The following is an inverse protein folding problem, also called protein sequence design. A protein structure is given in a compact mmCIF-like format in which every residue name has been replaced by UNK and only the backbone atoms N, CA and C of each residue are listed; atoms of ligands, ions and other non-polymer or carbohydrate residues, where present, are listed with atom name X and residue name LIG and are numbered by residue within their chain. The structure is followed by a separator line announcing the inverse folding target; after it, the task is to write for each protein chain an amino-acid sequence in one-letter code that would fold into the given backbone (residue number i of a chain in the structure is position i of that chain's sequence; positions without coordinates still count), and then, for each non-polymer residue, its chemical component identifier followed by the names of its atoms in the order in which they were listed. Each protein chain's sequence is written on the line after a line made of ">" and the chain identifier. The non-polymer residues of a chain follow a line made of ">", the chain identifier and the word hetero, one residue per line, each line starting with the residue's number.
data_IF_391601590548
#
_entry.id   IF_391601590548
#
_cell.length_a   1.000
_cell.length_b   1.000
_cell.length_c   1.000
_cell.angle_alpha   90.00
_cell.angle_beta   90.00
_cell.angle_gamma   90.00
#
_symmetry.space_group_name_H-M   'P 1'
#
loop_
_entity.id
_entity.type
_entity.pdbx_description
1 polymer ?
#
# COMPACT_ATOMS: atom_id res chain seq x y z
N UNK A 1 -3.57 7.74 -8.59
CA UNK A 1 -3.29 7.62 -7.42
C UNK A 1 -2.47 9.47 -7.35
N UNK A 2 -3.18 9.54 -5.27
CA UNK A 2 -2.98 10.51 -5.08
C UNK A 2 -1.79 10.77 -4.31
N UNK A 3 -0.50 10.63 -4.66
CA UNK A 3 0.68 10.23 -3.70
C UNK A 3 0.98 11.51 -1.72
N UNK A 4 0.28 12.21 -2.41
CA UNK A 4 0.20 13.65 -1.32
C UNK A 4 -1.07 14.83 -1.69
N UNK A 5 -0.84 16.06 -0.49
CA UNK A 5 -1.04 17.01 -0.66
C UNK A 5 -1.24 17.86 -1.78
N UNK A 6 0.15 17.93 -2.66
CA UNK A 6 -0.06 18.78 -3.56
C UNK A 6 -1.02 18.92 -5.26
N UNK A 7 -1.02 17.56 -5.02
CA UNK A 7 -2.38 17.82 -6.31
C UNK A 7 -3.94 17.41 -6.16
N UNK A 8 -4.34 17.57 -4.70
CA UNK A 8 -5.35 17.69 -4.27
C UNK A 8 -6.49 18.61 -5.17
N UNK A 9 -5.99 20.19 -4.70
CA UNK A 9 -6.33 21.38 -5.33
C UNK A 9 -7.13 21.12 -6.61
N UNK A 10 -5.90 20.23 -7.85
CA UNK A 10 -6.20 20.43 -9.27
C UNK A 10 -7.09 19.76 -9.50
N UNK A 11 -7.69 18.63 -9.00
CA UNK A 11 -8.67 17.49 -9.17
C UNK A 11 -10.01 18.14 -9.51
N UNK A 12 -10.43 18.38 -11.25
CA UNK A 12 -11.58 19.24 -10.84
C UNK A 12 -12.23 18.40 -11.93
N UNK A 13 -11.85 17.36 -12.60
CA UNK A 13 -12.45 16.12 -13.24
C UNK A 13 -11.62 14.52 -13.67
N UNK A 14 -11.80 13.58 -12.91
CA UNK A 14 -11.39 12.42 -12.82
C UNK A 14 -12.01 11.35 -14.12
N UNK A 15 -11.68 11.44 -15.43
CA UNK A 15 -12.04 10.99 -16.50
C UNK A 15 -11.61 9.29 -16.63
N UNK A 16 -12.43 7.99 -17.10
CA UNK A 16 -11.84 7.00 -17.35
C UNK A 16 -11.32 5.87 -16.43
N UNK A 17 -10.92 6.33 -15.04
CA UNK A 17 -10.68 5.77 -14.15
C UNK A 17 -11.97 5.23 -12.85
N UNK A 18 -11.88 3.66 -12.56
CA UNK A 18 -12.88 3.07 -11.81
C UNK A 18 -12.26 3.34 -10.49
N UNK A 19 -11.18 3.78 -10.30
CA UNK A 19 -10.40 4.09 -8.94
C UNK A 19 -9.83 5.13 -8.62
N UNK A 20 -9.85 5.35 -7.41
CA UNK A 20 -8.67 6.61 -6.84
C UNK A 20 -7.78 5.93 -6.02
N UNK A 21 -6.29 5.58 -5.74
CA UNK A 21 -5.77 5.55 -4.60
C UNK A 21 -5.38 6.46 -4.39
N UNK A 22 -5.39 6.71 -2.45
CA UNK A 22 -4.78 7.93 -1.96
C UNK A 22 -3.85 7.97 -1.50
N UNK A 23 -3.41 8.78 -0.35
CA UNK A 23 -1.81 9.22 -0.22
C UNK A 23 -0.70 8.13 0.23
N UNK A 24 0.41 8.36 -0.29
CA UNK A 24 1.15 7.36 -0.10
C UNK A 24 2.02 7.66 1.35
N UNK A 25 2.05 6.25 2.58
CA UNK A 25 2.20 5.87 3.85
C UNK A 25 2.63 7.34 4.54
N UNK A 26 1.30 7.71 4.66
CA UNK A 26 0.86 9.22 5.13
C UNK A 26 1.73 9.03 6.80
N UNK A 27 1.93 8.04 7.41
CA UNK A 27 2.51 7.59 8.61
C UNK A 27 4.09 7.73 8.36
N UNK A 28 4.63 7.52 7.62
CA UNK A 28 5.91 8.28 7.46
C UNK A 28 6.34 9.62 6.76
N UNK A 29 7.84 9.83 7.64
CA UNK A 29 8.22 11.18 7.28
C UNK A 29 8.52 11.51 6.42
N UNK A 30 9.75 10.02 5.08
CA UNK A 30 10.10 10.58 4.10
C UNK A 30 9.28 10.23 3.07
N UNK A 31 7.68 9.92 3.20
CA UNK A 31 6.68 10.01 2.19
C UNK A 31 5.84 11.04 2.18
N UNK A 32 4.46 10.70 2.20
CA UNK A 32 3.94 11.93 2.38
C UNK A 32 3.55 12.77 3.21
N UNK A 33 3.70 11.89 4.46
CA UNK A 33 4.03 12.66 5.78
C UNK A 33 2.52 13.78 6.39
N UNK A 34 1.65 13.20 6.54
CA UNK A 34 0.50 13.72 6.87
C UNK A 34 0.04 13.05 8.24
N UNK A 35 -0.67 13.99 8.78
CA UNK A 35 -1.66 13.56 10.00
C UNK A 35 -2.83 13.04 9.67
N UNK A 36 -3.42 12.23 10.37
CA UNK A 36 -4.78 11.30 10.11
C UNK A 36 -5.36 11.98 10.41
N UNK A 37 -5.79 13.69 10.86
CA UNK A 37 -6.62 13.94 10.84
C UNK A 37 -6.50 15.72 9.66
N UNK A 38 -5.60 15.95 9.31
CA UNK A 38 -5.64 16.75 8.02
C UNK A 38 -5.44 15.84 6.56
N UNK A 39 -5.72 14.43 6.80
CA UNK A 39 -5.87 13.79 5.69
C UNK A 39 -7.69 13.39 5.72
N UNK A 40 -8.35 13.23 6.89
CA UNK A 40 -9.80 13.44 6.95
C UNK A 40 -10.43 14.61 5.79
N UNK A 41 -9.68 15.60 6.47
CA UNK A 41 -10.08 16.71 6.37
C UNK A 41 -9.94 17.35 4.73
N UNK A 42 -8.54 16.79 4.06
CA UNK A 42 -8.74 17.07 2.58
C UNK A 42 -9.23 15.94 1.91
N UNK A 43 -9.62 14.42 2.19
CA UNK A 43 -10.67 13.78 2.24
C UNK A 43 -11.92 14.30 1.63
N UNK A 44 -12.48 14.56 2.31
CA UNK A 44 -13.87 15.38 2.36
C UNK A 44 -14.22 16.68 1.55
N UNK A 45 -12.85 17.12 1.16
CA UNK A 45 -13.08 18.07 0.07
C UNK A 45 -13.23 17.44 -1.13
N UNK A 46 -11.91 16.56 -1.16
CA UNK A 46 -11.52 15.55 -2.15
C UNK A 46 -12.75 14.56 -2.77
N UNK A 47 -13.58 14.01 -2.21
CA UNK A 47 -14.48 13.18 -2.33
C UNK A 47 -15.78 14.04 -3.16
N UNK A 48 -16.12 15.17 -2.78
CA UNK A 48 -17.18 16.19 -3.19
C UNK A 48 -17.09 16.11 -4.70
N UNK A 49 -15.24 15.99 -5.34
CA UNK A 49 -15.25 16.03 -6.88
C UNK A 49 -15.37 14.98 -7.55
N UNK A 50 -15.24 13.70 -6.59
CA UNK A 50 -15.40 12.17 -7.19
C UNK A 50 -16.19 12.21 -7.98
N UNK A 51 -16.53 11.86 -9.28
CA UNK A 51 -18.14 10.77 -9.35
C UNK A 51 -17.90 9.67 -8.89
N UNK A 52 -19.65 9.46 -8.55
CA UNK A 52 -19.82 8.34 -8.06
C UNK A 52 -19.79 6.93 -8.26
N UNK A 53 -19.42 7.08 -9.44
CA UNK A 53 -18.46 5.62 -10.18
C UNK A 53 -17.27 5.39 -9.58
N UNK A 54 -16.50 6.37 -9.53
CA UNK A 54 -14.94 5.91 -9.05
C UNK A 54 -15.00 5.77 -8.06
N UNK A 55 -14.32 4.41 -7.50
CA UNK A 55 -14.45 4.10 -6.16
C UNK A 55 -13.37 4.72 -5.70
N UNK A 56 -13.48 4.97 -4.21
CA UNK A 56 -12.34 5.39 -3.30
C UNK A 56 -11.35 4.70 -2.35
N UNK A 57 -10.65 4.63 -2.59
CA UNK A 57 -9.00 3.72 -2.02
C UNK A 57 -8.25 4.71 -0.54
N UNK A 58 -8.35 3.98 0.07
CA UNK A 58 -7.89 4.89 1.53
C UNK A 58 -6.76 4.89 1.21
N UNK A 59 -5.67 6.24 1.91
CA UNK A 59 -4.67 6.29 2.15
C UNK A 59 -4.20 4.82 2.71
N UNK A 60 -2.89 5.08 2.34
CA UNK A 60 -2.38 3.87 2.41
C UNK A 60 -1.00 3.85 3.60
N UNK A 61 -1.73 3.67 4.69
CA UNK A 61 -1.07 3.91 6.33
C UNK A 61 -0.47 2.15 6.33
N UNK A 62 1.26 2.04 6.75
CA UNK A 62 1.88 1.00 6.72
C UNK A 62 2.67 0.87 7.79
N UNK A 63 3.08 -0.82 8.04
CA UNK A 63 3.97 -0.84 9.50
C UNK A 63 5.15 0.04 9.33
N UNK A 64 5.46 0.66 10.46
CA UNK A 64 6.52 1.92 10.80
C UNK A 64 7.35 1.42 12.10
N UNK A 65 8.35 1.91 12.30
CA UNK A 65 8.93 1.57 13.49
C UNK A 65 8.99 2.91 14.23
N UNK A 66 7.88 3.21 15.65
CA UNK A 66 7.80 4.20 15.97
C UNK A 66 9.24 4.12 17.11
N UNK A 67 10.31 3.70 17.63
CA UNK A 67 11.28 3.48 17.69
C UNK A 67 12.24 4.41 17.08
N UNK A 68 12.08 4.30 15.89
CA UNK A 68 13.28 4.99 14.67
C UNK A 68 12.55 6.30 14.48
N UNK A 69 12.84 7.43 15.44
CA UNK A 69 11.69 8.82 15.33
C UNK A 69 12.02 9.43 13.72
N UNK A 70 13.06 9.29 13.23
CA UNK A 70 13.77 9.78 11.89
C UNK A 70 12.49 9.35 10.81
N UNK A 71 12.17 8.55 10.74
CA UNK A 71 11.75 7.67 9.61
C UNK A 71 10.14 7.41 9.83
N UNK A 72 9.94 7.34 11.18
CA UNK A 72 8.31 6.92 11.87
C UNK A 72 7.50 8.40 12.20
N UNK A 73 6.45 8.73 12.03
CA UNK A 73 5.84 9.29 13.05
C UNK A 73 4.80 9.03 13.85
N UNK A 74 3.68 7.48 13.41
CA UNK A 74 3.08 6.86 13.59
C UNK A 74 3.07 5.38 13.93
N UNK A 75 2.30 4.37 14.57
CA UNK A 75 2.14 3.16 13.91
C UNK A 75 0.72 3.45 12.75
N UNK A 76 0.71 2.46 12.07
CA UNK A 76 -0.64 2.17 11.29
C UNK A 76 -1.59 2.17 11.90
N UNK A 77 -2.24 1.48 12.75
CA UNK A 77 -2.77 1.26 13.37
C UNK A 77 -3.33 2.56 14.83
N UNK A 78 -2.60 3.45 14.86
CA UNK A 78 -2.88 4.26 15.35
C UNK A 78 -3.42 5.58 14.36
N UNK A 79 -2.69 5.39 12.98
CA UNK A 79 -3.25 6.01 11.76
C UNK A 79 -4.38 6.19 11.91
N UNK A 80 -4.90 4.81 11.28
CA UNK A 80 -6.15 4.43 10.59
C UNK A 80 -7.12 4.70 11.76
N UNK A 81 -7.22 4.63 13.42
CA UNK A 81 -8.14 4.89 13.94
C UNK A 81 -8.32 5.92 14.04
N UNK A 82 -7.23 7.27 14.29
CA UNK A 82 -7.48 8.16 14.28
C UNK A 82 -7.91 9.22 13.23
N UNK A 83 -7.81 8.73 11.92
CA UNK A 83 -8.12 8.79 10.46
C UNK A 83 -9.93 8.68 10.12
N UNK A 84 -10.02 7.46 10.31
CA UNK A 84 -11.16 6.80 10.54
C UNK A 84 -12.49 7.74 11.74
N UNK A 85 -12.04 8.20 12.54
CA UNK A 85 -12.39 8.90 13.90
C UNK A 85 -12.50 10.11 13.20
N UNK A 86 -11.94 10.76 12.63
CA UNK A 86 -12.06 12.37 12.45
C UNK A 86 -12.78 12.28 10.75
N UNK A 87 -12.83 11.13 9.95
CA UNK A 87 -13.77 10.66 8.93
C UNK A 87 -15.08 10.83 9.59
N UNK A 88 -15.62 10.07 11.08
CA UNK A 88 -17.35 10.32 11.26
C UNK A 88 -17.26 11.72 11.76
N UNK A 89 -16.33 12.17 12.64
CA UNK A 89 -17.05 13.63 13.12
C UNK A 89 -17.20 14.73 11.68
N UNK A 90 -16.28 14.42 10.83
CA UNK A 90 -16.46 15.28 9.57
C UNK A 90 -17.68 14.84 8.77
N UNK A 91 -18.83 14.02 9.42
CA UNK A 91 -20.20 13.37 8.56
C UNK A 91 -20.09 12.45 7.40
N UNK A 92 -18.44 11.85 7.47
CA UNK A 92 -18.64 10.53 6.52
C UNK A 92 -17.45 10.61 6.01
N UNK A 93 -16.42 9.86 5.36
CA UNK A 93 -15.29 9.79 4.33
C UNK A 93 -16.07 8.75 3.52
N UNK A 94 -16.49 8.85 2.15
CA UNK A 94 -16.26 7.56 1.03
C UNK A 94 -14.53 6.83 0.77
N UNK A 95 -15.14 5.89 1.42
CA UNK A 95 -13.75 4.96 1.51
C UNK A 95 -14.57 3.29 1.12
N UNK A 96 -14.14 3.29 -0.01
CA UNK A 96 -15.04 1.60 -0.78
C UNK A 96 -13.45 0.42 -0.31
N UNK A 97 -12.51 0.82 -0.16
CA UNK A 97 -11.50 -0.33 0.07
C UNK A 97 -10.11 0.96 1.09
N UNK A 98 -9.41 -0.12 2.10
CA UNK A 98 -8.90 -0.01 2.58
C UNK A 98 -7.22 0.10 1.55
N UNK A 99 -6.45 0.86 1.29
CA UNK A 99 -5.30 0.48 1.03
C UNK A 99 -4.00 0.51 2.15
N UNK A 100 -2.77 -0.50 2.04
CA UNK A 100 -1.91 -0.74 2.79
C UNK A 100 -0.54 -1.14 2.29
N UNK A 101 0.67 -1.13 3.02
CA UNK A 101 1.56 -1.84 2.26
C UNK A 101 2.33 -2.75 3.10
N UNK A 102 3.52 -3.94 2.95
CA UNK A 102 3.89 -4.47 3.79
C UNK A 102 5.22 -5.26 3.36
N UNK A 103 6.48 -5.16 4.09
CA UNK A 103 7.23 -5.65 3.06
C UNK A 103 7.86 -6.85 4.45
N UNK A 104 7.80 -8.02 3.69
CA UNK A 104 8.46 -9.30 4.73
C UNK A 104 9.23 -10.14 3.84
N UNK A 105 9.67 -10.93 4.82
CA UNK A 105 10.13 -12.34 3.98
C UNK A 105 8.85 -13.63 4.43
N UNK A 106 8.09 -13.25 5.62
CA UNK A 106 7.07 -14.10 6.01
C UNK A 106 5.57 -13.92 5.31
N UNK A 107 5.33 -15.03 5.17
CA UNK A 107 3.59 -15.09 3.89
C UNK A 107 2.87 -14.84 5.42
N UNK A 108 3.17 -15.94 6.68
CA UNK A 108 2.65 -15.46 7.85
C UNK A 108 2.31 -14.52 8.38
N UNK A 109 3.66 -13.70 8.75
CA UNK A 109 3.80 -12.23 9.10
C UNK A 109 2.47 -11.34 7.93
N UNK A 110 2.80 -11.43 6.64
CA UNK A 110 1.77 -10.70 5.73
C UNK A 110 0.31 -10.76 6.25
N UNK A 111 0.34 -12.10 6.21
CA UNK A 111 -1.38 -12.43 6.45
C UNK A 111 -1.76 -12.20 7.85
N UNK A 112 -1.27 -12.48 8.91
CA UNK A 112 -1.44 -11.70 10.01
C UNK A 112 -1.52 -10.52 10.14
N UNK A 113 -0.50 -9.33 9.36
CA UNK A 113 -1.05 -8.07 9.91
C UNK A 113 -2.17 -7.70 8.99
N UNK A 114 -2.34 -8.37 7.50
CA UNK A 114 -3.64 -7.74 6.74
C UNK A 114 -4.71 -8.03 7.55
N UNK A 115 -4.66 -9.49 8.16
CA UNK A 115 -6.06 -9.52 9.44
C UNK A 115 -6.25 -9.01 10.18
N UNK A 116 -5.25 -8.63 10.95
CA UNK A 116 -5.05 -7.19 11.59
C UNK A 116 -5.59 -6.12 10.96
N UNK A 117 -5.23 -4.97 10.15
CA UNK A 117 -6.06 -4.43 9.08
C UNK A 117 -7.40 -4.21 9.23
N UNK A 118 -7.63 -5.49 8.54
CA UNK A 118 -9.22 -5.76 8.45
C UNK A 118 -9.77 -5.75 9.57
N UNK A 119 -9.38 -6.43 10.53
CA UNK A 119 -10.07 -6.66 12.13
C UNK A 119 -10.71 -5.23 12.56
N UNK A 120 -9.23 -3.96 12.37
CA UNK A 120 -9.43 -2.76 12.67
C UNK A 120 -10.55 -2.04 11.80
N UNK A 121 -10.37 -2.58 10.55
CA UNK A 121 -10.88 -1.62 9.64
C UNK A 121 -12.59 -1.66 9.12
N UNK A 122 -12.97 -3.43 9.11
CA UNK A 122 -13.83 -3.98 8.50
C UNK A 122 -14.54 -3.63 7.34
N UNK A 123 -13.34 -3.03 6.10
CA UNK A 123 -13.37 -2.90 4.87
C UNK A 123 -12.20 -4.02 3.79
N UNK A 124 -13.14 -4.52 2.77
CA UNK A 124 -11.53 -4.80 1.78
C UNK A 124 -10.91 -4.55 1.51
N UNK A 125 -9.24 -5.12 1.57
CA UNK A 125 -8.44 -4.27 1.89
C UNK A 125 -7.57 -4.61 0.07
N UNK A 126 -6.95 -3.84 -0.11
CA UNK A 126 -5.82 -3.56 -1.15
C UNK A 126 -4.46 -3.50 -0.93
N UNK A 127 -3.69 -4.59 -0.96
CA UNK A 127 -2.32 -4.57 -0.51
C UNK A 127 -1.86 -3.75 -1.82
N UNK A 128 -1.28 -2.60 -2.08
CA UNK A 128 -1.37 -2.14 -2.90
C UNK A 128 0.65 -1.99 -2.93
N UNK A 129 1.43 -2.57 -1.82
CA UNK A 129 2.50 -2.68 -1.79
C UNK A 129 2.81 -3.33 -1.20
N UNK A 130 3.74 -4.92 -1.82
CA UNK A 130 4.47 -6.11 -0.79
C UNK A 130 5.52 -6.49 -1.40
N UNK A 131 6.54 -7.12 -0.84
CA UNK A 131 7.77 -7.91 -1.22
C UNK A 131 8.69 -8.17 -0.21
N UNK A 132 8.96 -9.28 -0.49
CA UNK A 132 10.60 -9.65 0.64
C UNK A 132 11.62 -8.27 0.20
N UNK A 133 11.81 -7.74 1.20
CA UNK A 133 12.83 -6.50 1.11
C UNK A 133 14.25 -7.20 1.47
N UNK A 134 15.49 -6.31 1.30
CA UNK A 134 16.93 -6.63 1.61
C UNK A 134 17.65 -7.76 1.45
N UNK A 135 16.92 -8.57 0.24
CA UNK A 135 17.25 -9.62 -0.41
C UNK A 135 18.05 -9.42 -1.83
N UNK A 136 19.54 -9.39 -1.26
CA UNK A 136 20.38 -8.66 -2.36
C UNK A 136 20.86 -9.57 -3.72
N UNK A 137 21.54 -10.76 -2.93
CA UNK A 137 22.53 -11.76 -4.13
C UNK A 137 21.50 -12.97 -4.26
N UNK A 138 20.83 -13.13 -3.55
CA UNK A 138 19.83 -14.98 -3.30
C UNK A 138 18.44 -14.15 -3.26
N UNK A 139 17.80 -14.84 -4.67
CA UNK A 139 16.49 -14.64 -4.85
C UNK A 139 15.61 -15.86 -4.41
N UNK A 140 16.23 -17.21 -3.77
CA UNK A 140 15.38 -18.04 -3.30
C UNK A 140 14.58 -17.23 -2.19
N UNK A 141 14.56 -16.99 -0.86
CA UNK A 141 13.90 -16.29 -0.09
C UNK A 141 12.88 -15.66 -0.74
N UNK A 142 13.11 -14.57 -2.04
CA UNK A 142 11.66 -14.02 -2.61
C UNK A 142 10.89 -14.71 -3.35
N UNK A 143 11.54 -15.92 -3.80
CA UNK A 143 10.95 -17.11 -4.66
C UNK A 143 10.03 -17.88 -3.47
N UNK A 144 10.58 -18.27 -2.51
CA UNK A 144 9.43 -18.93 -1.60
C UNK A 144 8.51 -18.22 -1.18
N UNK A 145 9.06 -16.74 -0.45
CA UNK A 145 8.03 -16.11 0.41
C UNK A 145 6.91 -15.75 -0.94
N UNK A 146 6.97 -15.50 -2.57
CA UNK A 146 6.26 -15.26 -3.38
C UNK A 146 5.00 -16.59 -3.54
N UNK A 147 5.70 -18.18 -3.31
CA UNK A 147 4.86 -18.77 -3.42
C UNK A 147 3.91 -19.35 -2.12
N UNK A 148 4.10 -18.80 -1.05
CA UNK A 148 3.53 -18.96 0.21
C UNK A 148 2.14 -17.51 -0.03
N UNK A 149 2.92 -16.30 0.09
CA UNK A 149 2.11 -15.19 0.19
C UNK A 149 1.20 -15.34 -1.18
N UNK A 150 1.46 -15.65 -2.25
CA UNK A 150 0.19 -14.97 -3.75
C UNK A 150 -0.86 -15.86 -3.58
N UNK A 151 -1.15 -17.88 -3.14
CA UNK A 151 -1.77 -18.63 -2.48
C UNK A 151 -2.93 -18.19 -1.47
N UNK A 152 -2.37 -17.27 -0.50
CA UNK A 152 -2.71 -17.05 1.10
C UNK A 152 -3.44 -15.90 0.35
N UNK A 153 -2.82 -14.99 -0.50
CA UNK A 153 -3.85 -13.31 -0.41
C UNK A 153 -4.98 -14.12 -1.42
N UNK A 154 -4.89 -14.74 -2.68
CA UNK A 154 -5.62 -15.77 -3.52
C UNK A 154 -7.44 -16.35 -2.11
N UNK A 155 -6.43 -16.60 -1.60
CA UNK A 155 -7.75 -17.42 -0.99
C UNK A 155 -8.43 -16.55 0.42
N UNK A 156 -7.95 -15.45 0.08
CA UNK A 156 -8.46 -14.50 1.27
C UNK A 156 -9.39 -13.90 1.08
N UNK A 157 -10.85 -13.96 1.82
CA UNK A 157 -11.78 -13.04 1.21
C UNK A 157 -11.87 -11.61 1.55
N UNK A 158 -11.14 -11.01 2.76
CA UNK A 158 -10.91 -9.97 2.77
C UNK A 158 -9.91 -9.33 2.12
N UNK A 159 -9.13 -8.91 0.89
CA UNK A 159 -8.28 -9.05 0.29
C UNK A 159 -9.35 -8.80 -1.40
N UNK A 160 -8.96 -7.44 -1.73
CA UNK A 160 -10.00 -7.72 -2.73
C UNK A 160 -8.58 -7.63 -4.16
N UNK A 161 -8.08 -6.84 -3.71
CA UNK A 161 -6.58 -6.73 -4.91
C UNK A 161 -4.94 -6.60 -3.88
N UNK A 162 -3.84 -7.00 -4.55
CA UNK A 162 -3.09 -6.98 -4.19
C UNK A 162 -1.91 -6.92 -5.46
N UNK A 163 -1.16 -6.25 -5.16
CA UNK A 163 0.02 -5.68 -6.08
C UNK A 163 1.58 -5.60 -6.06
N UNK A 164 2.45 -6.84 -6.33
CA UNK A 164 3.83 -7.07 -5.81
C UNK A 164 4.80 -5.74 -6.16
N UNK A 165 5.11 -5.27 -5.06
CA UNK A 165 6.01 -4.41 -5.09
C UNK A 165 7.27 -4.90 -5.82
N UNK A 166 7.90 -4.70 -7.29
CA UNK A 166 9.15 -4.94 -7.59
C UNK A 166 10.28 -3.93 -8.37
N UNK A 167 11.03 -3.65 -8.14
CA UNK A 167 12.42 -3.01 -8.46
C UNK A 167 12.44 -3.06 -9.70
N UNK A 168 13.08 -1.84 -10.57
CA UNK A 168 12.90 -1.35 -11.84
C UNK A 168 14.13 -0.73 -12.39
N UNK A 169 15.18 -0.56 -11.31
CA UNK A 169 15.88 -0.19 -11.45
C UNK A 169 17.65 -1.40 -11.89
N UNK A 170 18.91 -0.49 -12.11
CA UNK A 170 19.90 -1.52 -12.61
C UNK A 170 20.76 -1.74 -11.27
N UNK A 171 20.21 -0.54 -10.00
CA UNK A 171 21.22 -0.91 -9.21
C UNK A 171 20.27 -0.93 -7.40
N UNK A 172 21.05 -1.42 -6.36
CA UNK A 172 19.71 -1.85 -5.35
C UNK A 172 19.80 0.05 -4.97
N UNK A 173 18.06 0.34 -4.33
CA UNK A 173 17.86 1.75 -3.81
C UNK A 173 18.51 1.26 -2.52
N UNK A 174 19.69 1.48 -1.75
CA UNK A 174 20.07 1.15 -0.26
C UNK A 174 20.21 -0.35 -0.72
N UNK A 175 20.09 -0.95 0.80
CA UNK A 175 19.70 -2.10 1.18
C UNK A 175 18.53 -2.93 1.26
N UNK A 176 17.33 -1.61 0.67
CA UNK A 176 15.86 -2.48 0.86
C UNK A 176 15.69 -3.04 0.02
N UNK A 177 15.85 -2.65 -2.13
CA UNK A 177 14.99 -2.71 -2.86
C UNK A 177 16.27 -2.96 -3.83
N UNK A 178 16.84 -4.51 -4.02
CA UNK A 178 17.83 -4.73 -5.01
C UNK A 178 17.06 -5.62 -6.51
N UNK A 179 18.05 -5.40 -7.45
CA UNK A 179 17.44 -6.03 -8.83
C UNK A 179 17.13 -7.22 -8.88
N UNK A 180 17.39 -8.57 -7.44
CA UNK A 180 16.58 -9.41 -7.26
C UNK A 180 15.28 -9.71 -7.12
N UNK A 181 14.50 -8.68 -6.64
CA UNK A 181 13.24 -8.73 -6.60
C UNK A 181 12.34 -7.87 -7.42
N UNK A 182 12.99 -7.91 -9.12
CA UNK A 182 12.54 -7.08 -10.62
C UNK A 182 11.93 -8.32 -10.86
N UNK A 183 10.35 -7.78 -11.45
CA UNK A 183 9.96 -9.22 -12.41
C UNK A 183 10.81 -8.77 -13.42
N UNK A 184 11.29 -7.88 -14.29
CA UNK A 184 11.54 -7.73 -15.83
C UNK A 184 13.20 -7.50 -15.91
N UNK A 185 14.03 -7.49 -16.60
CA UNK A 185 15.27 -7.21 -16.41
C UNK A 185 15.17 -6.17 -17.15
N UNK A 186 16.52 -5.65 -17.84
CA UNK A 186 16.73 -4.25 -18.55
C UNK A 186 16.58 -3.76 -19.68
N UNK A 187 16.25 -5.42 -20.44
CA UNK A 187 16.01 -5.83 -22.14
C UNK A 187 14.55 -5.60 -22.34
N UNK A 188 13.39 -5.32 -21.03
CA UNK A 188 12.11 -5.39 -20.51
C UNK A 188 11.77 -7.01 -20.66
N UNK A 189 12.53 -8.07 -20.08
CA UNK A 189 12.00 -9.71 -20.58
C UNK A 189 11.65 -10.19 -19.06
N UNK A 190 10.74 -10.81 -18.75
CA UNK A 190 10.38 -11.42 -17.16
C UNK A 190 11.67 -12.28 -17.16
N UNK A 191 12.02 -11.79 -15.84
CA UNK A 191 13.03 -12.85 -14.80
C UNK A 191 12.12 -14.47 -14.52
N UNK A 192 12.98 -14.86 -13.70
CA UNK A 192 12.62 -15.80 -13.44
C UNK A 192 11.46 -15.84 -12.30
N UNK A 193 11.49 -15.15 -11.81
CA UNK A 193 10.54 -14.05 -10.56
C UNK A 193 9.56 -13.59 -11.19
N UNK A 194 9.59 -12.44 -11.95
CA UNK A 194 8.69 -12.42 -12.89
C UNK A 194 7.49 -13.56 -13.59
N UNK A 195 8.35 -15.06 -13.85
CA UNK A 195 7.55 -15.57 -14.54
C UNK A 195 6.66 -16.86 -13.43
N UNK A 196 7.27 -16.27 -12.28
CA UNK A 196 6.88 -17.28 -11.22
C UNK A 196 5.56 -16.61 -10.60
N UNK A 197 6.02 -15.43 -10.86
CA UNK A 197 4.59 -14.24 -10.57
C UNK A 197 3.40 -14.31 -11.14
N UNK A 198 3.76 -14.90 -12.57
CA UNK A 198 2.56 -14.86 -13.45
C UNK A 198 1.97 -16.72 -13.46
N UNK A 199 2.37 -18.07 -12.90
CA UNK A 199 2.57 -19.01 -12.61
C UNK A 199 1.50 -19.11 -11.55
N UNK A 200 1.48 -18.28 -10.34
CA UNK A 200 1.07 -18.42 -9.19
C UNK A 200 -0.63 -18.16 -9.43
#
# INVERSE_FOLDING_TARGET
>A
MLWNLAHVPMITNIRGNKYLLGFNEPNFRAQSNISPELAAEKWVQLQKNVPANVKMISPAAAPCDTNDKNTCNMQFSTWFTRFFARCNQLGGCRIDYVATHHYTCNAYDLLGYLGAVYNQVKKPLWVTEFSCPWTRYDATPIKNFMRAAIPMLEKSSFIYRYAWFAHRLQSCLGSFLCPTISLIDTNGQLTELGRLYLSL
#
